data_IF_070574438601
#
_entry.id   IF_070574438601
#
_cell.length_a   1.000
_cell.length_b   1.000
_cell.length_c   1.000
_cell.angle_alpha   90.00
_cell.angle_beta   90.00
_cell.angle_gamma   90.00
#
_symmetry.space_group_name_H-M   'P 1'
#
loop_
_entity.id
_entity.type
_entity.pdbx_description
1 polymer ?
#
# COMPACT_ATOMS: atom_id res chain seq x y z
N UNK A 1 -28.24 34.55 11.77
CA UNK A 1 -27.26 34.19 11.47
C UNK A 1 -27.35 33.19 10.22
N UNK A 2 -26.82 33.25 9.57
CA UNK A 2 -26.99 32.57 8.36
C UNK A 2 -25.33 31.24 8.74
N UNK A 3 -26.03 29.76 8.74
CA UNK A 3 -24.68 29.33 9.08
C UNK A 3 -23.54 29.28 7.93
N UNK A 4 -22.67 29.17 7.68
CA UNK A 4 -21.62 29.28 7.33
C UNK A 4 -21.67 27.86 5.82
N UNK A 5 -22.22 28.19 5.03
CA UNK A 5 -22.20 26.81 3.97
C UNK A 5 -20.86 26.36 3.73
N UNK A 6 -20.51 25.44 3.97
CA UNK A 6 -18.91 24.93 4.03
C UNK A 6 -19.76 24.55 2.38
N UNK A 7 -18.57 25.48 1.87
CA UNK A 7 -18.39 24.86 0.03
C UNK A 7 -17.64 23.58 0.51
N UNK A 8 -18.77 22.59 0.14
CA UNK A 8 -17.51 21.20 0.20
C UNK A 8 -16.89 21.50 -1.02
N UNK A 9 -16.13 21.56 -0.87
CA UNK A 9 -14.78 21.92 -1.95
C UNK A 9 -14.85 20.97 -2.65
N UNK A 10 -14.77 20.95 -4.04
CA UNK A 10 -14.71 19.63 -4.77
C UNK A 10 -12.98 18.84 -4.73
N UNK A 11 -13.34 17.91 -3.75
CA UNK A 11 -12.25 17.40 -2.82
C UNK A 11 -11.17 16.28 -4.35
N UNK A 12 -11.96 16.37 -5.72
CA UNK A 12 -11.28 16.04 -6.79
C UNK A 12 -9.29 16.88 -7.04
N UNK A 13 -10.31 17.86 -6.97
CA UNK A 13 -9.17 19.15 -7.37
C UNK A 13 -8.27 19.58 -6.06
N UNK A 14 -8.46 19.23 -4.77
CA UNK A 14 -7.37 19.10 -3.73
C UNK A 14 -6.45 18.84 -4.42
N UNK A 15 -5.14 19.71 -3.35
CA UNK A 15 -3.59 18.89 -3.33
C UNK A 15 -3.46 17.85 -3.08
N UNK A 16 -4.41 17.55 -1.68
CA UNK A 16 -4.12 16.68 -0.92
C UNK A 16 -4.54 14.98 -1.89
N UNK A 17 -5.75 15.23 -2.77
CA UNK A 17 -6.13 14.56 -3.45
C UNK A 17 -4.81 14.36 -4.43
N UNK A 18 -4.87 14.97 -5.91
CA UNK A 18 -3.92 14.73 -6.23
C UNK A 18 -2.60 13.77 -5.76
N UNK A 19 -1.47 14.35 -4.74
CA UNK A 19 -0.93 13.59 -4.61
C UNK A 19 -1.11 11.96 -3.80
N UNK A 20 -1.95 11.70 -3.87
CA UNK A 20 -2.74 10.40 -3.41
C UNK A 20 -2.94 9.98 -4.48
N UNK A 21 -3.59 10.37 -5.68
CA UNK A 21 -3.97 10.02 -7.10
C UNK A 21 -2.05 9.47 -7.63
N UNK A 22 -1.07 10.05 -7.02
CA UNK A 22 -0.23 9.95 -7.74
C UNK A 22 0.65 9.00 -6.94
N UNK A 23 0.69 8.88 -5.75
CA UNK A 23 0.95 8.41 -5.42
C UNK A 23 1.09 6.63 -5.40
N UNK A 24 -1.01 6.37 -5.43
CA UNK A 24 -1.33 4.69 -5.84
C UNK A 24 -1.16 5.14 -7.54
N UNK A 25 -0.97 5.37 -8.59
CA UNK A 25 -1.06 5.39 -9.59
C UNK A 25 0.71 5.26 -9.99
N UNK A 26 1.83 5.29 -9.30
CA UNK A 26 3.16 5.23 -8.76
C UNK A 26 2.89 3.37 -8.63
N UNK A 27 2.32 3.18 -7.76
CA UNK A 27 2.25 1.98 -7.19
C UNK A 27 1.32 0.65 -8.02
N UNK A 28 0.28 1.13 -8.37
CA UNK A 28 -0.39 0.17 -9.34
C UNK A 28 0.51 0.37 -10.81
N UNK A 29 1.03 1.12 -11.46
CA UNK A 29 1.46 1.72 -12.61
C UNK A 29 0.58 2.17 -13.51
N UNK A 30 -0.40 2.46 -13.25
CA UNK A 30 -1.11 3.68 -13.75
C UNK A 30 -1.18 4.67 -14.11
N UNK A 31 -2.41 5.41 -15.14
CA UNK A 31 -2.06 6.97 -14.91
C UNK A 31 -2.86 7.11 -13.55
N UNK A 32 -2.72 8.65 -13.15
CA UNK A 32 -3.58 9.38 -11.97
C UNK A 32 -5.14 9.26 -12.39
N UNK A 33 -5.09 9.56 -13.46
CA UNK A 33 -6.51 9.73 -14.45
C UNK A 33 -7.62 8.04 -13.79
N UNK A 34 -6.81 6.90 -13.95
CA UNK A 34 -7.24 5.90 -13.70
C UNK A 34 -7.16 5.40 -12.54
N UNK A 35 -6.34 6.06 -11.42
CA UNK A 35 -6.84 5.57 -10.05
C UNK A 35 -7.74 5.59 -9.86
N UNK A 36 -9.30 6.68 -9.73
CA UNK A 36 -10.51 6.14 -8.76
C UNK A 36 -11.13 5.33 -9.65
N UNK A 37 -11.14 5.12 -10.84
CA UNK A 37 -11.77 3.98 -11.87
C UNK A 37 -11.22 2.12 -10.84
N UNK A 38 -9.82 2.48 -10.83
CA UNK A 38 -9.36 1.22 -10.30
C UNK A 38 -9.37 0.81 -9.33
N UNK A 39 -9.82 1.87 -7.99
CA UNK A 39 -11.10 1.56 -6.86
C UNK A 39 -12.43 1.24 -7.25
N UNK A 40 -12.96 2.36 -7.60
CA UNK A 40 -14.44 1.99 -7.95
C UNK A 40 -14.72 0.31 -8.20
N UNK A 41 -14.29 -0.35 -9.09
CA UNK A 41 -14.09 -1.62 -9.82
C UNK A 41 -13.46 -2.38 -8.57
N UNK A 42 -12.12 -2.25 -7.75
CA UNK A 42 -11.89 -3.01 -6.99
C UNK A 42 -13.13 -3.20 -5.45
N UNK A 43 -13.13 -1.61 -4.73
CA UNK A 43 -13.85 -1.82 -3.35
C UNK A 43 -14.59 -0.96 -3.35
N UNK A 44 -15.24 -0.05 -4.47
CA UNK A 44 -16.12 0.96 -4.28
C UNK A 44 -15.54 2.36 -4.36
N UNK A 45 -15.98 3.14 -4.96
CA UNK A 45 -15.89 4.44 -5.41
C UNK A 45 -15.41 5.69 -4.04
N UNK A 46 -16.77 5.22 -2.81
CA UNK A 46 -16.01 5.80 -1.69
C UNK A 46 -15.65 5.32 -0.47
N UNK A 47 -14.31 4.23 -0.72
CA UNK A 47 -13.56 3.83 -0.27
C UNK A 47 -12.20 4.25 -0.53
N UNK A 48 -12.50 3.98 -2.26
CA UNK A 48 -11.44 4.72 -2.97
C UNK A 48 -11.17 5.86 -2.61
N UNK A 49 -12.25 7.19 -2.69
CA UNK A 49 -11.76 8.44 -2.29
C UNK A 49 -11.00 8.25 -0.76
N UNK A 50 -11.55 7.58 -0.15
CA UNK A 50 -10.80 7.89 1.72
C UNK A 50 -9.67 7.81 1.41
N UNK A 51 -9.41 6.36 0.93
CA UNK A 51 -7.90 5.65 0.19
C UNK A 51 -7.01 6.73 -0.08
N UNK A 52 -7.16 7.42 -1.35
CA UNK A 52 -6.63 8.39 -2.16
C UNK A 52 -6.38 9.35 -1.00
N UNK A 53 -7.25 10.08 -0.57
CA UNK A 53 -6.95 10.83 0.15
C UNK A 53 -6.22 10.81 1.93
N UNK A 54 -5.74 9.68 2.22
CA UNK A 54 -5.30 9.58 3.08
C UNK A 54 -3.86 9.14 2.82
N UNK A 55 -3.63 8.01 1.58
CA UNK A 55 -2.07 8.23 0.94
C UNK A 55 -1.97 9.78 0.75
N UNK A 56 -1.99 10.65 0.62
CA UNK A 56 -0.94 11.86 0.21
C UNK A 56 -0.22 11.68 1.37
N UNK A 57 -0.64 12.17 2.88
CA UNK A 57 0.15 12.04 3.69
C UNK A 57 1.01 10.45 4.60
N UNK A 58 0.67 9.28 4.13
CA UNK A 58 0.97 8.72 4.62
C UNK A 58 2.25 7.86 3.55
N UNK A 59 1.95 8.14 2.41
CA UNK A 59 2.60 7.67 1.56
C UNK A 59 3.73 8.69 0.54
N UNK A 60 3.83 10.47 0.84
CA UNK A 60 4.36 10.87 0.23
C UNK A 60 5.13 12.14 0.86
N UNK A 61 5.51 11.35 2.08
CA UNK A 61 6.40 12.64 2.78
C UNK A 61 7.57 12.44 2.93
N UNK A 62 8.80 12.89 3.30
CA UNK A 62 9.89 12.80 3.03
C UNK A 62 10.96 12.37 4.50
N UNK A 63 9.86 11.55 5.32
CA UNK A 63 10.86 11.22 7.04
C UNK A 63 10.84 9.45 6.65
N UNK A 64 10.35 9.27 5.45
CA UNK A 64 10.01 7.39 5.49
C UNK A 64 10.31 7.38 3.78
N UNK A 65 11.67 6.93 3.46
CA UNK A 65 11.76 6.35 1.79
C UNK A 65 10.66 5.17 1.59
N UNK A 66 10.64 5.49 0.49
CA UNK A 66 9.16 4.38 -0.41
C UNK A 66 9.80 3.14 0.42
N UNK A 67 10.77 2.18 0.21
CA UNK A 67 11.27 0.99 0.68
C UNK A 67 10.72 1.03 1.66
N UNK A 68 11.72 1.60 3.22
CA UNK A 68 11.20 1.52 4.65
C UNK A 68 9.14 1.84 4.49
N UNK A 69 8.66 2.17 4.04
CA UNK A 69 7.06 1.75 4.24
C UNK A 69 6.82 1.19 3.73
N UNK A 70 6.99 0.48 2.68
CA UNK A 70 6.90 -1.00 2.04
C UNK A 70 7.37 -1.64 3.03
N UNK A 71 8.35 -2.07 4.06
CA UNK A 71 8.66 -3.18 4.99
C UNK A 71 7.93 -2.84 6.13
N UNK A 72 7.46 -1.68 6.61
CA UNK A 72 6.53 -1.26 7.95
C UNK A 72 5.18 -1.95 7.21
N UNK A 73 4.61 -1.47 6.32
CA UNK A 73 3.54 -2.06 5.53
C UNK A 73 3.47 -4.12 5.39
N UNK A 74 4.14 -4.42 5.29
CA UNK A 74 4.47 -5.98 5.25
C UNK A 74 4.65 -6.64 6.42
N UNK A 75 5.44 -5.79 7.66
CA UNK A 75 5.34 -6.21 8.73
C UNK A 75 3.79 -6.17 9.84
N UNK A 76 3.41 -5.28 9.37
CA UNK A 76 2.08 -5.11 9.37
C UNK A 76 1.12 -6.08 9.23
N UNK A 77 1.00 -6.32 8.19
CA UNK A 77 -0.08 -7.46 7.33
C UNK A 77 0.48 -8.53 8.06
N UNK A 78 1.54 -8.90 8.10
CA UNK A 78 2.44 -10.48 8.37
C UNK A 78 1.72 -10.73 10.29
N UNK A 79 2.24 -9.89 10.86
CA UNK A 79 1.73 -9.40 12.69
C UNK A 79 -0.23 -9.82 12.33
N UNK A 80 -1.17 -8.86 11.36
CA UNK A 80 -2.40 -9.27 11.88
C UNK A 80 -2.55 -10.88 11.14
N UNK A 81 -1.86 -11.11 10.08
CA UNK A 81 -2.25 -12.51 9.61
C UNK A 81 -3.67 -12.84 8.65
N UNK A 82 -3.42 -13.60 8.01
CA UNK A 82 -4.76 -13.76 7.07
C UNK A 82 -5.33 -12.64 5.80
N UNK A 83 -3.44 -12.14 5.22
CA UNK A 83 -3.78 -10.87 4.94
C UNK A 83 -3.52 -11.34 3.35
N UNK A 84 -3.37 -12.23 2.77
CA UNK A 84 -2.75 -13.32 1.70
C UNK A 84 -2.88 -12.29 0.27
N UNK A 85 -3.95 -11.69 0.04
CA UNK A 85 -4.01 -10.97 -1.42
C UNK A 85 -3.08 -9.57 -1.41
N UNK A 86 -3.54 -9.02 0.15
CA UNK A 86 -2.50 -7.34 0.25
C UNK A 86 -0.55 -8.12 0.38
N UNK A 87 -0.35 -9.05 1.09
CA UNK A 87 0.91 -9.84 1.17
C UNK A 87 1.34 -9.87 -0.13
N UNK A 88 0.57 -10.25 -0.95
CA UNK A 88 1.08 -10.28 -2.35
C UNK A 88 1.43 -9.25 -3.32
N UNK A 89 -0.14 -8.56 -3.33
CA UNK A 89 0.52 -6.83 -3.77
C UNK A 89 1.72 -6.11 -3.30
N UNK A 90 1.88 -6.13 -1.90
CA UNK A 90 3.18 -5.41 -1.26
C UNK A 90 4.49 -5.78 -1.11
N UNK A 91 4.23 -7.37 -1.42
CA UNK A 91 6.04 -7.70 -2.04
C UNK A 91 6.46 -7.61 -3.09
N UNK A 92 5.66 -7.45 -4.39
CA UNK A 92 5.67 -6.81 -5.69
C UNK A 92 6.14 -5.18 -5.11
N UNK A 93 5.15 -4.60 -4.59
CA UNK A 93 5.80 -3.03 -4.68
C UNK A 93 6.73 -2.70 -3.56
N UNK A 94 7.58 -3.80 -2.76
CA UNK A 94 8.20 -3.83 -2.21
C UNK A 94 9.79 -3.85 -2.87
N UNK A 95 9.38 -4.88 -4.06
CA UNK A 95 10.77 -4.92 -5.01
C UNK A 95 10.85 -3.72 -5.96
N UNK A 96 9.56 -3.20 -6.32
CA UNK A 96 9.71 -1.51 -7.06
C UNK A 96 10.22 -0.65 -6.10
N UNK A 97 9.99 -0.77 -4.78
CA UNK A 97 10.21 0.34 -3.73
C UNK A 97 11.97 0.11 -3.46
N UNK A 98 12.90 -0.71 -4.03
CA UNK A 98 14.10 -1.30 -3.95
C UNK A 98 14.47 -2.14 -2.85
N UNK A 99 13.49 -2.81 -2.02
CA UNK A 99 13.74 -3.91 -1.27
C UNK A 99 14.29 -5.08 -1.93
N UNK A 100 14.80 -6.08 -1.51
CA UNK A 100 15.37 -7.12 -1.83
C UNK A 100 14.32 -8.43 -1.34
N UNK A 101 14.39 -9.62 -2.30
CA UNK A 101 13.97 -11.17 -1.50
C UNK A 101 14.67 -11.47 0.13
N UNK A 102 15.87 -11.08 0.02
CA UNK A 102 16.83 -11.71 1.08
C UNK A 102 16.31 -10.41 2.32
N UNK A 103 15.79 -9.26 2.00
CA UNK A 103 15.70 -8.50 3.02
C UNK A 103 14.15 -8.61 3.30
N UNK A 104 13.28 -9.10 2.60
CA UNK A 104 11.69 -9.64 3.25
C UNK A 104 11.92 -10.72 3.98
N UNK A 105 12.76 -11.89 4.06
CA UNK A 105 13.46 -13.00 4.68
C UNK A 105 13.88 -12.67 5.89
N UNK A 106 14.73 -11.65 6.50
CA UNK A 106 15.71 -11.44 7.04
C UNK A 106 14.32 -10.09 8.31
N UNK A 107 13.29 -9.46 7.48
CA UNK A 107 12.30 -9.11 8.46
C UNK A 107 11.58 -10.05 8.59
N UNK A 108 11.13 -10.63 8.07
CA UNK A 108 9.82 -12.09 8.20
C UNK A 108 10.39 -12.92 9.64
N UNK A 109 12.28 -13.49 9.61
CA UNK A 109 12.67 -13.84 10.43
C UNK A 109 12.66 -12.61 11.69
N UNK A 110 13.01 -11.74 11.90
CA UNK A 110 12.85 -10.74 13.04
C UNK A 110 11.69 -11.09 13.38
N UNK A 111 10.28 -10.72 12.79
CA UNK A 111 8.91 -10.49 13.34
C UNK A 111 9.04 -12.38 13.49
N UNK A 112 9.20 -13.39 13.38
CA UNK A 112 8.88 -14.96 14.11
C UNK A 112 9.03 -14.29 15.85
N UNK A 113 10.03 -13.63 16.23
CA UNK A 113 10.00 -13.53 17.75
C UNK A 113 9.08 -12.46 18.21
N UNK A 114 8.45 -11.79 17.62
CA UNK A 114 7.52 -10.54 17.99
C UNK A 114 5.95 -11.30 17.63
N UNK A 115 5.51 -11.61 16.52
CA UNK A 115 4.71 -12.65 16.39
C UNK A 115 4.11 -13.76 16.45
N UNK A 116 5.27 -14.76 16.32
CA UNK A 116 5.20 -16.15 16.48
C UNK A 116 5.55 -16.40 15.21
N UNK A 117 6.33 -17.92 15.08
CA UNK A 117 6.70 -18.59 14.00
C UNK A 117 5.46 -18.62 12.92
N UNK A 118 4.15 -19.04 13.45
CA UNK A 118 3.28 -19.48 12.57
C UNK A 118 2.59 -18.43 11.81
N UNK A 119 2.57 -16.89 12.13
CA UNK A 119 2.38 -16.11 11.36
C UNK A 119 3.63 -15.30 10.59
N UNK A 120 5.30 -15.39 11.01
CA UNK A 120 6.13 -15.26 10.00
C UNK A 120 5.63 -16.31 8.82
N UNK A 121 6.11 -17.69 9.27
CA UNK A 121 5.93 -18.27 8.27
C UNK A 121 5.25 -18.02 7.42
N UNK A 122 3.97 -18.25 7.70
CA UNK A 122 3.11 -18.41 6.76
C UNK A 122 2.97 -17.06 5.91
N UNK A 123 3.22 -16.06 6.64
CA UNK A 123 3.72 -14.45 5.26
C UNK A 123 4.78 -15.10 4.70
N UNK A 124 5.86 -15.24 4.99
CA UNK A 124 6.96 -15.47 4.35
C UNK A 124 6.80 -16.61 2.71
N UNK A 125 5.97 -17.69 3.41
CA UNK A 125 5.76 -18.53 2.29
C UNK A 125 4.79 -17.81 0.92
N UNK A 126 3.88 -16.95 1.54
CA UNK A 126 3.17 -16.38 0.69
C UNK A 126 3.84 -15.03 -0.17
N UNK A 127 4.65 -14.44 0.23
CA UNK A 127 5.46 -13.37 -0.29
C UNK A 127 6.71 -14.34 -0.66
N UNK A 128 7.41 -15.12 -0.61
CA UNK A 128 8.33 -16.38 -1.66
C UNK A 128 7.35 -16.90 -2.74
N UNK A 129 6.33 -17.37 -3.05
CA UNK A 129 5.74 -17.47 -3.89
C UNK A 129 4.86 -16.76 -4.68
N UNK A 130 4.62 -15.43 -4.05
CA UNK A 130 4.26 -14.16 -4.74
C UNK A 130 5.37 -13.79 -5.87
N UNK A 131 6.71 -13.80 -5.29
CA UNK A 131 8.21 -13.51 -6.24
C UNK A 131 8.76 -14.66 -6.75
N UNK A 132 8.81 -15.76 -7.13
CA UNK A 132 8.67 -16.63 -7.76
C UNK A 132 8.04 -16.79 -8.95
N UNK A 133 6.92 -16.10 -9.47
CA UNK A 133 6.17 -15.80 -10.42
C UNK A 133 6.82 -15.15 -11.40
N UNK A 134 6.49 -15.26 -12.67
CA UNK A 134 7.08 -14.32 -13.65
C UNK A 134 6.15 -12.76 -13.49
N UNK A 135 7.05 -11.55 -13.62
CA UNK A 135 6.60 -10.31 -13.66
C UNK A 135 5.82 -10.34 -15.20
N UNK A 136 4.11 -10.12 -14.62
CA UNK A 136 3.73 -9.15 -15.91
C UNK A 136 4.00 -7.89 -15.46
N UNK A 137 4.90 -7.54 -16.93
CA UNK A 137 4.25 -6.21 -17.18
C UNK A 137 3.49 -5.28 -18.08
#
# INVERSE_FOLDING_TARGET
MASPTLEQGNHTDSERYKRGLKAYASQFHISPEQVPTWFADTVGSRFGEEAIQSAANSWTNDELSLRDRSLIVIAALIAQGDMEAQLRMHARWALDHGSTPAELEALATLLAIYTGFARASHGLIIIRDELAKPTAR
#
